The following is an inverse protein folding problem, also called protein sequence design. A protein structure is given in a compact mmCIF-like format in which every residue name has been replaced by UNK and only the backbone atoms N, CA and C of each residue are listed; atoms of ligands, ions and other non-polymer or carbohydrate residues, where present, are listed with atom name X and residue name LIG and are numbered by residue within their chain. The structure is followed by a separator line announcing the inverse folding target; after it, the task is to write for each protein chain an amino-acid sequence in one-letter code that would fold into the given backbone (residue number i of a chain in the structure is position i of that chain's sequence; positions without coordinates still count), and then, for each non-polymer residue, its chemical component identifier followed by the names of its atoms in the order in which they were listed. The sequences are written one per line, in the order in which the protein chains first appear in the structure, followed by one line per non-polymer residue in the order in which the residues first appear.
data_IF_590752609338
#
_entry.id   IF_590752609338
#
_cell.length_a   1.000
_cell.length_b   1.000
_cell.length_c   1.000
_cell.angle_alpha   90.00
_cell.angle_beta   90.00
_cell.angle_gamma   90.00
#
_symmetry.space_group_name_H-M   'P 1'
#
loop_
_entity.id
_entity.type
_entity.pdbx_description
1 polymer ?
#
# COMPACT_ATOMS: atom_id res chain seq x y z
N UNK A 1 -4.05 2.18 21.97
CA UNK A 1 -2.96 3.47 22.58
C UNK A 1 -2.86 4.42 21.52
N UNK A 2 -3.68 4.42 20.18
CA UNK A 2 -3.88 5.64 18.60
C UNK A 2 -4.78 6.23 19.13
N UNK A 3 -6.03 6.63 19.85
CA UNK A 3 -7.35 7.20 19.64
C UNK A 3 -7.14 7.92 20.50
N UNK A 4 -5.99 8.35 21.60
CA UNK A 4 -5.93 9.66 22.10
C UNK A 4 -5.16 10.64 21.29
N UNK A 5 -4.85 10.52 19.81
CA UNK A 5 -3.94 11.52 19.38
C UNK A 5 -4.88 12.33 18.30
N UNK A 6 -6.03 11.63 18.01
CA UNK A 6 -7.14 12.29 16.84
C UNK A 6 -7.95 13.26 17.79
N UNK A 7 -7.82 13.87 18.79
CA UNK A 7 -8.71 14.91 19.45
C UNK A 7 -8.34 16.07 19.67
N UNK A 8 -6.55 15.75 19.88
CA UNK A 8 -5.57 17.72 20.10
C UNK A 8 -5.39 18.05 18.64
N UNK A 9 -6.25 17.80 17.57
CA UNK A 9 -6.20 18.59 16.45
C UNK A 9 -7.12 19.39 15.71
N UNK A 10 -8.60 19.52 16.89
CA UNK A 10 -9.69 20.05 16.85
C UNK A 10 -9.62 20.96 17.59
N UNK A 11 -9.03 22.31 18.05
CA UNK A 11 -9.24 22.99 18.37
C UNK A 11 -8.34 24.45 18.01
N UNK A 12 -9.29 25.53 17.72
CA UNK A 12 -8.96 27.40 17.84
C UNK A 12 -7.75 27.23 16.88
N UNK A 13 -7.22 27.97 15.96
CA UNK A 13 -7.52 29.30 15.53
C UNK A 13 -7.58 29.50 14.26
N UNK A 14 -8.50 30.29 13.46
CA UNK A 14 -8.39 31.02 12.23
C UNK A 14 -7.35 31.73 11.73
N UNK A 15 -6.96 30.59 10.94
CA UNK A 15 -6.05 31.50 9.74
C UNK A 15 -6.32 30.66 8.30
N UNK A 16 -6.95 31.43 7.48
CA UNK A 16 -6.96 31.83 6.24
C UNK A 16 -5.92 30.50 5.52
N UNK A 17 -5.96 29.04 5.32
CA UNK A 17 -4.62 28.43 4.62
C UNK A 17 -5.77 27.81 4.04
N UNK A 18 -6.51 27.89 2.77
CA UNK A 18 -6.72 26.68 2.04
C UNK A 18 -5.85 25.76 1.36
N UNK A 19 -5.84 25.11 2.51
CA UNK A 19 -5.30 23.11 2.39
C UNK A 19 -6.31 22.69 1.59
N UNK A 20 -6.83 23.02 0.46
CA UNK A 20 -7.01 22.28 -0.43
C UNK A 20 -5.99 21.44 -1.37
N UNK A 21 -5.70 20.18 -1.08
CA UNK A 21 -4.78 19.00 -1.17
C UNK A 21 -3.62 18.89 -0.51
N UNK A 22 -4.11 18.00 0.86
CA UNK A 22 -3.06 16.98 1.41
C UNK A 22 -3.59 15.89 2.21
N UNK A 23 -4.24 15.02 0.48
CA UNK A 23 -4.80 13.64 1.14
C UNK A 23 -3.96 12.90 0.02
N UNK A 24 -2.74 13.07 -0.25
CA UNK A 24 -1.96 12.06 -1.38
C UNK A 24 -1.66 10.90 -0.24
N UNK A 25 -2.24 10.29 0.07
CA UNK A 25 -2.23 8.94 1.03
C UNK A 25 -1.98 8.13 -0.33
N UNK A 26 -0.45 8.08 -0.08
CA UNK A 26 0.50 6.84 -0.85
C UNK A 26 0.32 5.67 0.42
N UNK A 27 -1.01 4.74 0.28
CA UNK A 27 -1.01 4.14 1.20
C UNK A 27 -0.77 2.42 0.00
N UNK A 28 0.93 2.12 0.18
CA UNK A 28 1.07 1.08 -0.55
C UNK A 28 0.95 0.01 0.18
N UNK A 29 -0.28 -0.42 -0.27
CA UNK A 29 -0.75 -1.92 -0.02
C UNK A 29 0.21 -3.10 0.79
N UNK A 30 -0.43 -3.77 1.82
CA UNK A 30 1.00 -5.19 2.09
C UNK A 30 1.35 -5.64 0.88
N UNK A 31 0.64 -5.94 0.17
CA UNK A 31 1.26 -6.43 -0.93
C UNK A 31 2.08 -5.64 -1.67
N UNK A 32 2.12 -4.52 -2.26
CA UNK A 32 2.74 -3.96 -2.77
C UNK A 32 4.48 -3.83 -2.14
N UNK A 33 4.19 -3.75 -0.62
CA UNK A 33 5.63 -3.72 0.44
C UNK A 33 6.16 -5.14 -0.11
N UNK A 34 5.47 -6.25 0.52
CA UNK A 34 5.82 -7.44 0.60
C UNK A 34 6.70 -7.85 -0.27
N UNK A 35 5.86 -8.16 -1.56
CA UNK A 35 6.24 -8.12 -2.50
C UNK A 35 7.41 -7.47 -3.62
N UNK A 36 7.67 -6.40 -2.79
CA UNK A 36 8.23 -5.32 -3.56
C UNK A 36 9.78 -6.17 -4.51
N UNK A 37 10.86 -6.55 -3.89
CA UNK A 37 11.59 -7.32 -4.40
C UNK A 37 11.23 -8.50 -5.41
N UNK A 38 10.77 -9.17 -5.01
CA UNK A 38 9.80 -10.14 -6.26
C UNK A 38 9.25 -10.12 -7.37
N UNK A 39 8.54 -8.61 -7.21
CA UNK A 39 8.00 -7.59 -8.48
C UNK A 39 8.97 -7.43 -9.10
N UNK A 40 10.11 -6.96 -8.75
CA UNK A 40 11.31 -6.44 -9.70
C UNK A 40 12.05 -7.63 -9.87
N UNK A 41 12.39 -8.71 -9.43
CA UNK A 41 12.62 -9.68 -9.96
C UNK A 41 11.77 -10.81 -10.85
N UNK A 42 10.54 -10.71 -10.85
CA UNK A 42 9.47 -11.93 -11.24
C UNK A 42 8.98 -10.74 -12.76
N UNK A 43 8.49 -9.77 -11.97
CA UNK A 43 8.26 -8.65 -13.00
C UNK A 43 8.01 -7.45 -13.16
N UNK A 44 8.85 -7.16 -13.35
CA UNK A 44 9.62 -6.10 -13.71
C UNK A 44 9.26 -5.42 -15.03
N UNK A 45 8.87 -3.70 -14.88
CA UNK A 45 8.35 -3.11 -15.24
C UNK A 45 6.88 -3.33 -14.92
N UNK A 46 6.06 -3.80 -13.90
CA UNK A 46 5.25 -3.30 -13.29
C UNK A 46 4.41 -2.67 -12.43
N UNK A 47 3.56 -2.02 -11.88
CA UNK A 47 3.66 -0.95 -11.61
C UNK A 47 2.64 -1.36 -9.87
N UNK A 48 3.99 -1.48 -8.74
CA UNK A 48 3.27 -1.63 -7.57
C UNK A 48 2.04 -1.45 -7.27
N UNK A 49 1.21 -2.03 -6.37
CA UNK A 49 -0.20 -1.93 -6.03
C UNK A 49 -1.32 -1.71 -7.45
N UNK A 50 -0.92 -2.00 -8.65
CA UNK A 50 -1.25 -1.88 -9.46
C UNK A 50 -2.37 -3.48 -9.73
N UNK A 51 -3.56 -3.63 -9.74
CA UNK A 51 -4.16 -5.08 -10.04
C UNK A 51 -3.49 -5.96 -11.58
N UNK A 52 -2.74 -5.30 -12.15
CA UNK A 52 -1.51 -6.31 -12.93
C UNK A 52 -0.47 -6.62 -12.58
N UNK A 53 0.31 -5.89 -11.13
CA UNK A 53 1.56 -6.34 -10.62
C UNK A 53 0.73 -7.45 -9.93
N UNK A 54 -0.05 -7.67 -9.48
CA UNK A 54 -0.67 -8.56 -8.73
C UNK A 54 -0.79 -9.69 -9.20
N UNK A 55 -1.71 -9.53 -11.05
CA UNK A 55 -1.59 -11.22 -11.64
C UNK A 55 -0.77 -11.83 -11.92
N UNK A 56 0.41 -10.35 -12.24
CA UNK A 56 1.82 -11.67 -12.11
C UNK A 56 2.56 -11.81 -11.25
N UNK A 57 2.90 -11.70 -9.95
CA UNK A 57 2.63 -11.93 -8.74
C UNK A 57 2.47 -13.34 -8.55
N UNK A 58 0.47 -13.14 -8.89
CA UNK A 58 0.01 -14.49 -8.54
C UNK A 58 0.26 -15.78 -9.53
N UNK A 59 0.62 -15.18 -10.91
CA UNK A 59 1.15 -16.16 -12.15
C UNK A 59 2.54 -16.51 -11.18
N UNK A 60 3.58 -15.86 -10.72
CA UNK A 60 4.52 -16.39 -10.24
C UNK A 60 4.63 -17.04 -8.66
N UNK A 61 3.08 -17.33 -8.11
CA UNK A 61 3.00 -16.83 -6.79
C UNK A 61 4.38 -18.38 -6.07
N UNK A 62 4.55 -19.59 -7.04
CA UNK A 62 5.39 -20.12 -6.71
C UNK A 62 6.91 -20.01 -6.27
N UNK A 63 7.14 -18.90 -7.09
CA UNK A 63 8.83 -18.17 -7.44
C UNK A 63 9.13 -17.29 -6.51
N UNK A 64 7.96 -16.80 -5.77
CA UNK A 64 7.95 -15.33 -4.82
C UNK A 64 8.34 -15.94 -3.70
N UNK A 65 9.03 -14.80 -2.51
CA UNK A 65 8.94 -14.98 -1.56
C UNK A 65 7.69 -15.43 -0.40
N UNK A 66 8.21 -16.22 0.42
CA UNK A 66 7.17 -17.26 1.21
C UNK A 66 6.22 -15.31 1.75
N UNK A 67 7.31 -14.57 2.35
CA UNK A 67 6.03 -13.09 2.63
C UNK A 67 5.14 -12.76 1.80
N UNK A 68 5.64 -12.90 0.56
CA UNK A 68 4.53 -12.29 -0.48
C UNK A 68 3.65 -12.95 -0.74
N UNK A 69 4.16 -14.46 -1.07
CA UNK A 69 2.65 -15.65 -1.24
C UNK A 69 1.81 -15.35 0.44
N UNK A 70 2.52 -14.85 1.51
CA UNK A 70 1.39 -14.58 2.73
C UNK A 70 0.27 -13.29 2.36
N UNK A 71 1.00 -12.16 1.70
CA UNK A 71 0.36 -11.25 1.86
C UNK A 71 -0.50 -11.23 0.33
N UNK A 72 -0.33 -11.93 -0.55
CA UNK A 72 -1.46 -12.28 -1.76
C UNK A 72 -2.59 -12.76 -0.87
N UNK A 73 -2.36 -13.90 -0.20
CA UNK A 73 -3.15 -14.42 0.30
C UNK A 73 -4.35 -13.63 1.81
N UNK A 74 -3.63 -13.01 2.64
CA UNK A 74 -4.13 -11.81 3.47
C UNK A 74 -4.75 -10.93 2.87
N UNK A 75 -4.35 -10.36 1.82
CA UNK A 75 -5.29 -9.49 0.98
C UNK A 75 -6.61 -9.59 0.11
N UNK A 76 -6.32 -10.44 -0.75
CA UNK A 76 -7.70 -10.86 -1.57
C UNK A 76 -7.51 -10.40 -2.91
N UNK A 77 -8.14 -10.60 -3.64
CA UNK A 77 -8.09 -10.38 -5.77
C UNK A 77 -8.28 -9.15 -6.01
N UNK A 78 -9.10 -7.89 -4.61
CA UNK A 78 -10.22 -6.28 -4.71
C UNK A 78 -9.32 -5.87 -5.57
#
# INVERSE_FOLDING_TARGET
MVSIIRVIAIATSINLFAVGAVFAQTQSGPVASACAADLETYCAGQTHGSGEARACLEANKDKVSAACKAALDATGGG
#
